data_IF_692385019767
#
_entry.id   IF_692385019767
#
_cell.length_a   1.000
_cell.length_b   1.000
_cell.length_c   1.000
_cell.angle_alpha   90.00
_cell.angle_beta   90.00
_cell.angle_gamma   90.00
#
_symmetry.space_group_name_H-M   'P 1'
#
loop_
_entity.id
_entity.type
_entity.pdbx_description
1 polymer ?
#
# COMPACT_ATOMS: atom_id res chain seq x y z
N UNK A 1 16.21 8.28 1.30
CA UNK A 1 17.69 8.00 1.16
C UNK A 1 18.39 9.21 2.01
N UNK A 2 18.46 10.28 1.36
CA UNK A 2 18.94 11.55 2.00
C UNK A 2 18.44 11.95 3.38
N UNK A 3 17.38 11.55 3.74
CA UNK A 3 17.06 11.81 4.89
C UNK A 3 18.36 10.69 6.00
N UNK A 4 18.17 9.54 5.62
CA UNK A 4 19.17 8.44 6.32
C UNK A 4 20.47 8.92 6.46
N UNK A 5 21.12 9.65 5.04
CA UNK A 5 22.09 10.23 4.88
C UNK A 5 23.14 11.18 6.35
N UNK A 6 21.58 12.16 6.44
CA UNK A 6 21.58 13.06 7.58
C UNK A 6 21.34 12.42 8.93
N UNK A 7 21.02 11.30 9.02
CA UNK A 7 20.82 11.39 10.94
C UNK A 7 21.97 10.86 11.16
N UNK A 8 21.95 10.65 12.91
CA UNK A 8 22.85 10.64 13.67
C UNK A 8 22.92 9.38 14.30
N UNK A 9 23.42 9.19 15.20
CA UNK A 9 24.13 8.09 15.54
C UNK A 9 22.49 7.82 16.90
N UNK A 10 22.53 8.84 17.89
CA UNK A 10 20.93 8.75 18.66
C UNK A 10 19.73 9.27 17.96
N UNK A 11 19.34 9.29 16.72
CA UNK A 11 17.96 9.39 16.02
C UNK A 11 17.94 7.78 15.30
N UNK A 12 18.86 7.28 15.02
CA UNK A 12 18.87 6.22 14.05
C UNK A 12 18.74 4.62 15.56
N UNK A 13 19.38 5.24 16.50
CA UNK A 13 19.31 4.39 17.60
C UNK A 13 17.60 4.36 18.71
N UNK A 14 17.32 5.55 18.14
CA UNK A 14 16.19 5.43 18.78
C UNK A 14 14.95 4.76 17.88
N UNK A 15 15.19 4.02 16.23
CA UNK A 15 14.07 3.29 15.79
C UNK A 15 14.25 1.97 16.35
N UNK A 16 12.87 1.67 16.49
CA UNK A 16 12.47 -0.26 17.29
C UNK A 16 13.37 -0.99 16.35
N UNK A 17 14.38 -1.67 17.14
CA UNK A 17 15.28 -2.94 16.08
C UNK A 17 16.51 -2.44 16.34
N UNK A 18 16.83 -0.98 16.09
CA UNK A 18 18.34 -0.15 15.50
C UNK A 18 18.84 -0.41 16.49
N UNK A 19 19.98 -0.90 17.40
CA UNK A 19 20.76 -1.21 18.13
C UNK A 19 22.16 0.07 18.31
N UNK A 20 22.68 0.38 19.18
CA UNK A 20 24.19 1.61 18.79
C UNK A 20 25.01 1.05 17.88
N UNK A 21 25.24 -0.32 17.94
CA UNK A 21 26.20 -1.14 17.22
C UNK A 21 25.89 -0.99 15.73
N UNK A 22 24.47 -1.18 15.23
CA UNK A 22 23.42 -1.01 14.11
C UNK A 22 23.90 0.93 13.64
N UNK A 23 23.00 1.16 14.53
CA UNK A 23 23.35 3.07 13.61
C UNK A 23 24.75 3.38 13.88
N UNK A 24 25.80 3.37 14.48
CA UNK A 24 27.07 3.53 14.46
C UNK A 24 27.81 2.91 13.14
N UNK A 25 27.23 1.73 12.81
CA UNK A 25 27.66 1.12 11.34
C UNK A 25 27.21 2.19 9.71
N UNK A 26 26.41 2.37 10.13
CA UNK A 26 25.08 2.83 9.05
C UNK A 26 25.69 4.52 9.05
N UNK A 27 26.26 4.65 10.25
CA UNK A 27 26.64 6.43 10.01
C UNK A 27 27.58 6.68 9.49
N UNK A 28 28.82 5.11 9.91
CA UNK A 28 30.18 5.23 9.63
C UNK A 28 30.02 5.03 8.20
N UNK A 29 29.37 4.23 7.50
CA UNK A 29 29.27 3.70 6.18
C UNK A 29 28.76 4.97 5.57
N UNK A 30 27.94 6.00 5.80
CA UNK A 30 27.25 7.13 4.80
C UNK A 30 28.56 8.46 5.01
N UNK A 31 29.40 8.43 6.46
CA UNK A 31 30.17 8.86 6.54
C UNK A 31 31.72 8.95 5.51
N UNK A 32 31.68 7.85 4.97
CA UNK A 32 32.29 7.38 4.18
C UNK A 32 32.39 7.99 2.93
N UNK A 33 33.43 8.79 2.07
CA UNK A 33 33.05 9.76 0.75
C UNK A 33 33.44 8.39 -0.41
N UNK A 34 33.68 7.68 -0.36
CA UNK A 34 33.80 6.05 -1.53
C UNK A 34 32.31 6.08 -1.35
N UNK A 35 31.79 5.42 -0.32
CA UNK A 35 30.08 5.17 0.05
C UNK A 35 29.16 5.86 -0.22
N UNK A 36 29.50 7.56 -0.34
CA UNK A 36 28.45 8.67 -0.46
C UNK A 36 28.70 8.78 -1.94
N UNK A 37 29.83 8.43 -2.66
CA UNK A 37 30.10 9.02 -4.68
C UNK A 37 29.47 7.11 -5.18
N UNK A 38 29.32 6.10 -4.20
CA UNK A 38 28.64 5.25 -4.41
C UNK A 38 27.09 5.30 -5.02
N UNK A 39 26.65 6.01 -3.64
CA UNK A 39 24.96 6.13 -3.42
C UNK A 39 24.34 7.10 -4.67
N UNK A 40 25.28 7.82 -5.11
CA UNK A 40 25.36 9.20 -5.64
C UNK A 40 25.08 8.61 -7.43
N UNK A 41 26.20 7.87 -7.40
CA UNK A 41 26.49 7.21 -8.93
C UNK A 41 24.82 6.41 -8.86
N UNK A 42 24.19 5.48 -7.99
CA UNK A 42 23.55 4.58 -7.85
C UNK A 42 22.08 5.33 -8.07
N UNK A 43 22.00 6.88 -7.63
CA UNK A 43 20.52 7.86 -7.94
C UNK A 43 20.96 8.28 -9.32
N UNK A 44 21.65 8.39 -9.84
CA UNK A 44 22.44 8.96 -11.24
C UNK A 44 21.73 7.81 -12.37
N UNK A 45 22.18 6.62 -11.89
CA UNK A 45 21.81 5.53 -12.71
C UNK A 45 20.05 5.13 -12.62
N UNK A 46 19.47 5.93 -12.11
CA UNK A 46 17.72 5.82 -12.03
C UNK A 46 17.36 4.77 -11.11
N UNK A 47 18.32 4.31 -10.17
CA UNK A 47 17.62 3.75 -9.11
C UNK A 47 16.86 4.43 -8.16
N UNK A 48 15.60 3.82 -8.08
CA UNK A 48 14.45 4.57 -7.14
C UNK A 48 14.32 4.44 -5.68
N UNK A 49 15.27 5.29 -4.93
CA UNK A 49 15.18 5.32 -3.62
C UNK A 49 13.93 5.36 -2.71
N UNK A 50 12.87 5.92 -3.56
CA UNK A 50 11.70 6.49 -2.67
C UNK A 50 10.82 4.61 -2.67
N UNK A 51 10.62 4.88 -1.47
CA UNK A 51 9.85 3.62 -0.98
C UNK A 51 8.74 3.98 -1.62
N UNK A 52 7.85 3.82 -2.82
CA UNK A 52 6.53 3.51 -2.70
C UNK A 52 5.84 2.94 -2.09
N UNK A 53 6.10 1.78 -1.36
CA UNK A 53 5.62 1.00 -0.61
C UNK A 53 4.47 1.66 0.78
N UNK A 54 5.15 2.66 1.19
CA UNK A 54 4.88 3.35 2.45
C UNK A 54 3.86 5.03 2.24
N UNK A 55 3.57 5.19 1.10
CA UNK A 55 2.61 6.45 1.37
C UNK A 55 1.35 6.01 1.51
N UNK A 56 1.08 5.00 2.52
CA UNK A 56 -0.11 4.83 3.11
C UNK A 56 -0.91 5.89 3.75
N UNK A 57 -0.47 7.38 3.16
CA UNK A 57 -1.26 8.59 3.43
C UNK A 57 -2.50 8.81 2.18
N UNK A 58 -2.94 8.04 0.99
CA UNK A 58 -3.90 8.05 0.71
C UNK A 58 -5.02 7.20 1.24
N UNK A 59 -5.27 8.03 2.59
CA UNK A 59 -6.20 7.34 3.50
C UNK A 59 -8.06 7.23 2.61
N UNK A 60 -7.94 7.56 1.12
CA UNK A 60 -9.03 7.67 0.14
C UNK A 60 -9.86 6.46 0.39
N UNK A 61 -9.41 5.50 1.02
CA UNK A 61 -10.74 4.42 1.42
C UNK A 61 -10.68 4.27 2.49
N UNK A 62 -10.34 5.32 3.54
CA UNK A 62 -10.37 4.91 5.30
C UNK A 62 -11.97 4.98 5.76
N UNK A 63 -11.88 3.97 6.64
CA UNK A 63 -12.96 3.28 7.36
C UNK A 63 -14.20 3.03 6.05
N UNK A 64 -13.89 2.63 4.62
CA UNK A 64 -14.77 1.60 3.36
C UNK A 64 -14.45 0.06 3.87
N UNK A 65 -15.41 -0.05 3.66
CA UNK A 65 -15.36 -1.97 4.01
C UNK A 65 -16.25 -2.32 2.48
N UNK A 66 -15.76 -3.12 2.02
CA UNK A 66 -15.23 -3.86 0.50
C UNK A 66 -15.35 -4.97 0.47
N UNK A 67 -16.54 -5.81 -0.51
CA UNK A 67 -16.56 -7.00 -0.63
C UNK A 67 -15.87 -6.78 -2.19
N UNK A 68 -15.04 -8.19 -2.43
CA UNK A 68 -14.92 -8.41 -3.75
C UNK A 68 -15.27 -9.92 -4.16
N UNK A 69 -16.24 -9.84 -5.43
CA UNK A 69 -16.68 -11.30 -5.93
C UNK A 69 -16.27 -11.28 -7.62
N UNK A 70 -16.52 -12.33 -8.25
CA UNK A 70 -15.99 -12.43 -9.00
C UNK A 70 -14.72 -12.88 -9.87
N UNK A 71 -14.18 -12.70 -11.27
CA UNK A 71 -12.99 -13.00 -11.81
C UNK A 71 -12.62 -11.53 -12.36
N UNK A 72 -11.38 -10.97 -11.73
CA UNK A 72 -10.69 -9.60 -12.81
C UNK A 72 -9.87 -9.94 -14.58
N UNK A 73 -10.07 -9.39 -15.09
CA UNK A 73 -8.91 -9.36 -16.30
C UNK A 73 -7.81 -8.73 -16.21
N UNK A 74 -7.62 -7.54 -14.81
CA UNK A 74 -6.41 -6.23 -15.20
C UNK A 74 -5.66 -6.76 -13.69
N UNK A 75 -6.31 -7.38 -12.36
CA UNK A 75 -5.17 -7.56 -10.98
C UNK A 75 -6.30 -8.96 -11.16
N UNK A 76 -5.29 -9.82 -10.41
CA UNK A 76 -5.89 -10.82 -9.47
C UNK A 76 -6.56 -10.24 -8.26
N UNK A 77 -7.76 -11.35 -6.99
CA UNK A 77 -8.42 -10.62 -6.10
C UNK A 77 -7.42 -10.39 -5.34
N UNK A 78 -6.07 -10.99 -5.02
CA UNK A 78 -5.41 -10.70 -3.75
C UNK A 78 -4.37 -9.15 -4.13
N UNK A 79 -4.27 -8.83 -5.20
CA UNK A 79 -3.80 -7.66 -5.94
C UNK A 79 -4.74 -6.47 -5.62
N UNK A 80 -6.12 -6.63 -6.16
CA UNK A 80 -6.97 -5.76 -5.30
C UNK A 80 -7.81 -5.71 -3.61
N UNK A 81 -7.11 -6.84 -3.22
CA UNK A 81 -7.05 -6.56 -1.77
C UNK A 81 -6.28 -6.13 -1.95
N UNK A 82 -4.93 -6.39 -1.95
CA UNK A 82 -3.62 -5.35 -1.45
C UNK A 82 -3.91 -4.21 -1.86
N UNK A 83 -4.33 -3.66 -2.47
CA UNK A 83 -4.65 -2.54 -3.29
C UNK A 83 -5.70 -1.41 -2.41
N UNK A 84 -6.82 -2.40 -2.27
CA UNK A 84 -7.96 -1.34 -0.62
C UNK A 84 -7.12 -1.54 0.66
N UNK A 85 -6.01 -2.42 1.05
CA UNK A 85 -5.61 -2.51 2.26
C UNK A 85 -4.80 -1.18 2.33
N UNK A 86 -3.84 -1.34 1.08
CA UNK A 86 -2.63 -0.26 1.25
C UNK A 86 -3.27 1.23 1.51
N UNK A 87 -4.29 1.02 0.47
CA UNK A 87 -5.06 2.63 1.15
C UNK A 87 -6.15 3.22 2.27
N UNK A 88 -6.51 2.08 2.84
CA UNK A 88 -6.93 2.42 4.25
C UNK A 88 -8.28 1.53 4.24
N UNK A 89 -8.95 1.26 3.47
CA UNK A 89 -9.71 0.46 3.00
C UNK A 89 -10.05 -1.07 4.02
N UNK A 90 -10.99 -1.66 4.47
CA UNK A 90 -11.08 -3.12 4.87
C UNK A 90 -11.76 -3.95 3.76
N UNK A 91 -11.64 -5.59 3.78
CA UNK A 91 -12.19 -6.66 3.06
C UNK A 91 -12.86 -7.30 4.27
N UNK A 92 -13.97 -7.35 3.44
CA UNK A 92 -14.85 -8.58 4.07
C UNK A 92 -15.17 -9.67 2.93
N UNK A 93 -15.35 -11.21 3.43
CA UNK A 93 -15.90 -11.79 2.57
C UNK A 93 -17.49 -11.96 2.52
N UNK A 94 -18.06 -11.34 3.49
CA UNK A 94 -19.61 -11.33 2.74
C UNK A 94 -19.97 -9.68 2.73
N UNK A 95 -21.31 -9.81 2.30
CA UNK A 95 -21.91 -8.26 1.89
C UNK A 95 -23.01 -8.57 3.27
N UNK A 96 -22.90 -7.07 3.88
CA UNK A 96 -24.01 -6.80 5.06
C UNK A 96 -24.25 -5.20 4.71
N UNK A 97 -24.82 -5.00 6.07
CA UNK A 97 -25.49 -3.31 5.77
C UNK A 97 -23.93 -2.44 6.24
N UNK A 98 -22.78 -2.82 6.55
CA UNK A 98 -21.48 -2.09 6.78
C UNK A 98 -20.96 -2.00 5.75
N UNK A 99 -21.33 -3.10 4.51
CA UNK A 99 -20.85 -2.84 3.20
C UNK A 99 -20.54 -1.08 2.56
N UNK A 100 -19.53 -1.22 2.15
CA UNK A 100 -19.45 0.54 1.35
C UNK A 100 -20.23 0.03 -0.52
N UNK A 101 -18.81 -1.19 -1.12
CA UNK A 101 -19.32 -1.25 -1.68
C UNK A 101 -18.77 -2.53 -2.08
N UNK A 102 -19.32 -3.52 -3.06
CA UNK A 102 -19.09 -4.52 -3.95
C UNK A 102 -18.32 -4.27 -5.09
N UNK A 103 -17.46 -4.82 -5.20
CA UNK A 103 -16.10 -5.24 -6.75
C UNK A 103 -16.37 -6.31 -6.85
N UNK A 104 -17.29 -5.83 -8.19
CA UNK A 104 -17.90 -7.17 -9.35
C UNK A 104 -16.76 -7.07 -10.72
N UNK A 105 -16.18 -8.10 -10.81
CA UNK A 105 -15.55 -9.02 -11.38
C UNK A 105 -16.34 -9.65 -12.58
N UNK A 106 -16.06 -10.52 -13.65
CA UNK A 106 -16.82 -10.92 -14.96
C UNK A 106 -17.32 -12.43 -13.62
N UNK A 107 -18.61 -12.63 -13.97
CA UNK A 107 -19.13 -13.85 -13.90
C UNK A 107 -19.43 -13.94 -12.07
N UNK A 108 -20.11 -12.56 -11.92
CA UNK A 108 -20.20 -12.71 -10.58
C UNK A 108 -21.15 -13.61 -9.99
N UNK A 109 -21.36 -14.03 -9.17
CA UNK A 109 -22.60 -15.26 -8.57
C UNK A 109 -23.38 -13.88 -8.30
N UNK A 110 -25.36 -14.74 -8.97
CA UNK A 110 -26.08 -13.60 -8.44
C UNK A 110 -26.75 -13.59 -6.89
N UNK A 111 -26.35 -14.40 -5.62
CA UNK A 111 -26.43 -14.09 -4.73
C UNK A 111 -25.72 -12.94 -4.11
N UNK A 112 -24.52 -12.65 -4.32
CA UNK A 112 -23.80 -11.58 -4.08
C UNK A 112 -24.36 -10.61 -4.62
N UNK A 113 -24.46 -10.90 -5.91
CA UNK A 113 -25.18 -9.32 -6.40
C UNK A 113 -26.61 -8.65 -5.85
N UNK A 114 -27.18 -10.04 -5.79
CA UNK A 114 -28.68 -9.58 -5.11
C UNK A 114 -28.98 -9.11 -3.84
N UNK A 115 -27.67 -9.66 -2.83
CA UNK A 115 -27.80 -8.99 -1.53
C UNK A 115 -27.22 -7.61 -1.23
N UNK A 116 -26.05 -7.28 -2.24
CA UNK A 116 -26.24 -6.40 -2.73
C UNK A 116 -26.95 -5.01 -2.81
N UNK A 117 -27.82 -5.40 -4.34
CA UNK A 117 -29.04 -4.83 -4.23
C UNK A 117 -30.14 -4.37 -2.97
N UNK A 118 -30.08 -5.52 -2.17
CA UNK A 118 -31.00 -5.80 -1.12
C UNK A 118 -30.96 -4.93 -0.26
N UNK A 119 -29.45 -4.33 -0.35
CA UNK A 119 -28.81 -3.74 1.37
C UNK A 119 -28.73 -2.34 0.30
N UNK A 120 -28.91 -2.06 -0.58
CA UNK A 120 -28.10 -0.78 -1.03
C UNK A 120 -26.99 -0.70 -1.31
N UNK A 121 -26.24 -1.72 -0.99
CA UNK A 121 -24.91 -1.79 -1.57
C UNK A 121 -24.35 -1.06 -3.13
N UNK A 122 -23.54 -0.11 -3.58
CA UNK A 122 -23.11 0.59 -4.89
C UNK A 122 -22.32 -1.37 -5.27
N UNK A 123 -22.89 -1.50 -6.69
CA UNK A 123 -21.76 -2.39 -7.03
C UNK A 123 -20.57 -1.53 -8.22
N UNK A 124 -19.52 -1.68 -7.68
CA UNK A 124 -18.28 -0.75 -8.94
C UNK A 124 -17.46 -2.31 -9.39
N UNK A 125 -16.96 -1.69 -10.73
CA UNK A 125 -16.02 -2.73 -11.28
C UNK A 125 -14.64 -2.44 -10.84
N UNK A 126 -13.31 -2.98 -11.39
CA UNK A 126 -12.18 -3.00 -11.24
C UNK A 126 -11.83 -1.44 -11.75
N UNK A 127 -12.17 -0.99 -12.50
CA UNK A 127 -11.89 0.55 -13.34
C UNK A 127 -12.56 1.74 -12.11
N UNK A 128 -13.63 1.40 -11.76
CA UNK A 128 -14.00 2.19 -10.46
C UNK A 128 -13.22 1.74 -9.38
N UNK A 129 -12.94 1.04 -9.23
CA UNK A 129 -11.94 0.87 -7.65
C UNK A 129 -10.72 1.18 -8.06
N UNK A 130 -10.00 1.26 -8.62
CA UNK A 130 -8.78 2.05 -9.12
C UNK A 130 -8.70 3.66 -9.59
N UNK A 131 -10.10 4.14 -9.85
CA UNK A 131 -10.39 5.64 -9.90
C UNK A 131 -10.68 6.77 -8.51
N UNK A 132 -11.31 5.50 -7.49
CA UNK A 132 -11.35 5.80 -6.08
C UNK A 132 -10.29 5.86 -5.43
N UNK A 133 -9.10 5.00 -5.83
CA UNK A 133 -7.99 5.15 -5.06
C UNK A 133 -6.93 6.23 -5.94
N UNK A 134 -6.99 6.62 -6.90
CA UNK A 134 -6.36 7.63 -7.62
C UNK A 134 -6.66 9.09 -6.83
#
# INVERSE_FOLDING_TARGET
IDELISLDIESLSSIDEIGDKTASSIVSFFKDDENLNLVNRLKSSGLNFTNNALNTNSSNLSNLIFVISGVFEIHSREELKKLIEENGGKISSSISSKTNYLVAGKNIGPSKFNKANELGVPVINEVSLIDLIS
#
